data_IF_936763165915
#
_entry.id   IF_936763165915
#
_cell.length_a   1.000
_cell.length_b   1.000
_cell.length_c   1.000
_cell.angle_alpha   90.00
_cell.angle_beta   90.00
_cell.angle_gamma   90.00
#
_symmetry.space_group_name_H-M   'P 1'
#
loop_
_entity.id
_entity.type
_entity.pdbx_description
1 polymer ?
#
# COMPACT_ATOMS: atom_id res chain seq x y z
N UNK A 1 9.22 8.77 13.51
CA UNK A 1 9.08 7.49 11.87
C UNK A 1 7.79 6.63 12.47
N UNK A 2 6.87 6.89 11.85
CA UNK A 2 5.73 5.51 11.68
C UNK A 2 5.51 4.48 11.38
N UNK A 3 5.24 3.41 11.61
CA UNK A 3 5.22 1.76 10.69
C UNK A 3 3.85 1.66 10.61
N UNK A 4 3.62 1.05 9.35
CA UNK A 4 2.51 0.62 9.49
C UNK A 4 2.21 -0.64 8.46
N UNK A 5 1.56 -1.65 9.08
CA UNK A 5 1.79 -3.24 8.16
C UNK A 5 -0.37 -3.45 7.67
N UNK A 6 -0.40 -3.93 6.86
CA UNK A 6 -1.80 -5.10 6.78
C UNK A 6 -1.81 -5.99 6.05
N UNK A 7 -2.61 -6.65 5.49
CA UNK A 7 -2.98 -8.08 5.66
C UNK A 7 -1.54 -7.81 3.60
N UNK A 8 -2.00 -6.76 2.98
CA UNK A 8 -1.36 -6.64 1.48
C UNK A 8 -0.93 -5.42 1.58
N UNK A 9 0.20 -4.93 0.60
CA UNK A 9 0.46 -3.89 0.43
C UNK A 9 0.52 -3.48 -1.22
N UNK A 10 -0.68 -2.81 -2.02
CA UNK A 10 -0.98 -2.78 -3.26
C UNK A 10 -0.30 -1.50 -3.33
N UNK A 11 0.69 -1.95 -5.10
CA UNK A 11 1.97 -0.97 -5.59
C UNK A 11 1.38 -0.67 -6.84
N UNK A 12 0.90 0.11 -7.37
CA UNK A 12 0.55 0.28 -8.77
C UNK A 12 1.44 -0.37 -9.94
N UNK A 13 1.12 -0.98 -10.54
CA UNK A 13 1.98 -1.73 -11.96
C UNK A 13 2.76 -2.46 -11.02
N UNK A 14 2.84 -3.07 -10.14
CA UNK A 14 3.40 -4.10 -9.75
C UNK A 14 2.71 -4.80 -8.63
N UNK A 15 1.71 -4.37 -8.50
CA UNK A 15 0.70 -5.59 -7.81
C UNK A 15 0.88 -5.85 -6.17
N UNK A 16 0.73 -7.06 -5.54
CA UNK A 16 0.54 -7.48 -3.98
C UNK A 16 1.78 -7.53 -3.43
N UNK A 17 2.19 -7.13 -2.27
CA UNK A 17 3.25 -7.19 -1.10
C UNK A 17 2.34 -8.05 -0.18
N UNK A 18 2.76 -9.53 0.54
CA UNK A 18 2.10 -9.55 1.26
C UNK A 18 3.69 -9.78 2.57
N UNK A 19 3.50 -9.52 4.03
CA UNK A 19 4.13 -9.93 5.00
C UNK A 19 5.36 -8.68 4.56
N UNK A 20 5.01 -7.95 4.41
CA UNK A 20 5.40 -6.10 4.42
C UNK A 20 4.50 -4.90 4.92
N UNK A 21 5.91 -3.98 5.45
CA UNK A 21 5.27 -3.22 6.09
C UNK A 21 6.14 -1.75 5.66
N UNK A 22 5.19 -0.64 5.66
CA UNK A 22 5.61 0.74 5.15
C UNK A 22 6.58 1.56 6.57
N UNK A 23 7.55 2.30 6.27
CA UNK A 23 7.64 3.55 7.09
C UNK A 23 7.19 4.50 6.92
N UNK A 24 6.73 5.40 7.60
CA UNK A 24 6.44 6.65 7.10
C UNK A 24 7.65 7.92 7.41
N UNK A 25 7.38 8.74 6.56
CA UNK A 25 8.22 10.10 7.67
C UNK A 25 7.55 11.41 6.68
N UNK A 26 6.48 11.79 7.83
CA UNK A 26 5.77 12.65 7.58
C UNK A 26 4.73 12.35 7.02
N UNK A 27 4.08 12.72 5.96
CA UNK A 27 3.13 12.39 4.86
C UNK A 27 3.38 11.18 3.79
N UNK A 28 5.04 10.99 3.96
CA UNK A 28 5.05 10.21 2.29
C UNK A 28 5.79 8.94 2.53
N UNK A 29 5.80 8.07 2.62
CA UNK A 29 6.65 6.53 2.63
C UNK A 29 7.92 6.78 2.32
N UNK A 30 8.67 6.67 3.45
CA UNK A 30 10.57 6.24 3.29
C UNK A 30 11.22 4.86 2.74
N UNK A 31 10.18 4.09 3.02
CA UNK A 31 10.87 2.74 3.12
C UNK A 31 9.59 1.32 3.08
N UNK A 32 9.70 0.46 2.31
CA UNK A 32 9.05 -0.38 2.41
C UNK A 32 10.21 -2.14 3.24
N UNK A 33 9.41 -2.61 3.89
CA UNK A 33 10.41 -4.03 4.43
C UNK A 33 9.61 -5.01 4.55
N UNK A 34 10.31 -5.93 4.38
CA UNK A 34 9.59 -7.29 5.12
C UNK A 34 9.21 -7.30 6.29
N UNK A 35 8.07 -7.74 7.24
CA UNK A 35 8.08 -8.29 8.19
C UNK A 35 8.76 -9.10 9.13
N UNK A 36 9.62 -9.90 8.59
CA UNK A 36 10.86 -10.30 9.22
C UNK A 36 11.40 -10.06 9.82
N UNK A 37 12.02 -8.47 9.50
CA UNK A 37 12.50 -7.73 10.44
C UNK A 37 11.86 -7.77 11.81
N UNK A 38 12.74 -8.06 12.89
CA UNK A 38 11.54 -8.08 14.24
C UNK A 38 11.97 -6.37 14.29
N UNK A 39 10.70 -5.71 14.51
CA UNK A 39 10.91 -4.05 14.46
C UNK A 39 9.58 -4.06 15.40
N UNK A 40 10.64 -2.99 16.54
CA UNK A 40 9.23 -2.44 17.67
C UNK A 40 8.27 -1.40 17.30
N UNK A 41 7.23 -1.74 17.69
CA UNK A 41 6.07 -0.40 17.21
C UNK A 41 5.67 -0.38 15.46
N UNK A 42 5.18 -1.97 14.86
CA UNK A 42 4.50 -1.80 13.51
C UNK A 42 2.92 -1.73 14.50
N UNK A 43 1.92 -0.40 13.64
CA UNK A 43 0.80 -1.00 13.57
C UNK A 43 -0.15 -1.22 12.64
N UNK A 44 -0.85 -2.43 13.10
CA UNK A 44 -1.18 -3.54 12.25
C UNK A 44 -2.84 -3.06 11.60
N UNK A 45 -3.37 -3.17 10.25
CA UNK A 45 -4.62 -2.71 10.40
C UNK A 45 -5.18 -3.75 9.33
N UNK A 46 -6.54 -4.33 9.47
CA UNK A 46 -7.04 -5.09 8.72
C UNK A 46 -7.41 -4.48 7.23
N UNK A 47 -7.66 -4.96 6.13
CA UNK A 47 -7.06 -4.69 4.68
C UNK A 47 -6.12 -4.95 3.92
N UNK A 48 -6.00 -3.42 2.77
CA UNK A 48 -5.02 -3.56 2.22
C UNK A 48 -4.10 -2.00 2.17
N UNK A 49 -3.22 -2.02 2.08
CA UNK A 49 -2.21 -0.23 2.29
C UNK A 49 -2.21 -0.16 0.91
N UNK A 50 -2.93 0.94 -0.02
CA UNK A 50 -2.84 1.23 -1.32
C UNK A 50 -1.08 2.05 -0.73
N UNK A 51 -0.36 2.12 -2.34
CA UNK A 51 0.47 3.17 -2.57
C UNK A 51 -0.01 3.95 -3.68
N UNK A 52 0.49 5.24 -3.22
CA UNK A 52 -0.05 6.61 -4.99
C UNK A 52 1.11 7.22 -5.02
N UNK A 53 2.22 7.20 -6.02
CA UNK A 53 3.07 7.92 -6.16
C UNK A 53 2.23 9.78 -6.19
N UNK A 54 2.68 10.68 -5.43
CA UNK A 54 2.37 12.17 -5.45
C UNK A 54 2.49 12.71 -6.76
N UNK A 55 2.95 12.36 -7.87
CA UNK A 55 2.66 12.79 -9.70
C UNK A 55 1.78 12.37 -10.15
N UNK A 56 1.10 11.14 -9.52
CA UNK A 56 0.02 10.11 -10.41
C UNK A 56 -1.15 10.60 -9.24
N UNK A 57 -1.78 11.42 -8.76
CA UNK A 57 -2.58 11.83 -7.81
C UNK A 57 -3.88 10.58 -8.28
N UNK A 58 -4.42 10.21 -9.44
CA UNK A 58 -5.45 9.96 -10.06
C UNK A 58 -5.60 8.62 -9.25
N UNK A 59 -6.46 8.31 -8.06
CA UNK A 59 -6.55 7.78 -7.28
C UNK A 59 -7.40 6.54 -7.74
N UNK A 60 -8.21 7.35 -8.77
CA UNK A 60 -10.12 6.31 -9.51
C UNK A 60 -8.94 5.42 -10.56
N UNK A 61 -8.08 6.14 -10.91
CA UNK A 61 -7.19 5.13 -12.06
C UNK A 61 -6.87 3.68 -11.42
N UNK A 62 -5.94 4.37 -10.10
CA UNK A 62 -5.60 3.34 -9.42
C UNK A 62 -6.34 2.33 -8.86
N UNK A 63 -7.50 2.31 -8.07
CA UNK A 63 -8.65 1.47 -8.11
C UNK A 63 -8.87 0.62 -9.10
N UNK A 64 -9.18 1.53 -10.05
CA UNK A 64 -9.56 0.70 -11.24
C UNK A 64 -7.89 -0.31 -11.81
N UNK A 65 -7.17 -0.03 -12.04
CA UNK A 65 -5.87 -1.27 -11.97
C UNK A 65 -6.03 -2.12 -11.36
N UNK A 66 -6.25 -2.04 -9.87
CA UNK A 66 -6.25 -2.67 -8.57
C UNK A 66 -7.58 -3.65 -9.12
N UNK A 67 -8.19 -3.11 -9.74
CA UNK A 67 -9.14 -4.50 -9.81
C UNK A 67 -9.40 -5.34 -11.28
N UNK A 68 -8.00 -4.51 -12.34
CA UNK A 68 -7.63 -5.46 -13.36
C UNK A 68 -6.32 -6.13 -13.21
N UNK A 69 -6.14 -6.41 -12.06
CA UNK A 69 -4.63 -6.74 -12.12
C UNK A 69 -4.58 -8.67 -12.29
N UNK A 70 -4.49 -9.23 -13.44
CA UNK A 70 -4.54 -10.35 -13.94
C UNK A 70 -3.12 -10.55 -14.34
N UNK A 71 -2.07 -10.81 -13.18
CA UNK A 71 -0.97 -11.19 -13.40
C UNK A 71 0.11 -10.05 -13.55
N UNK A 72 0.62 -9.43 -12.25
CA UNK A 72 1.86 -8.96 -12.58
C UNK A 72 2.82 -8.94 -11.91
N UNK A 73 3.84 -8.60 -12.09
CA UNK A 73 5.67 -8.82 -11.91
C UNK A 73 5.95 -8.14 -10.58
N UNK A 74 5.96 -8.36 -9.34
CA UNK A 74 6.04 -7.76 -8.46
C UNK A 74 7.51 -7.37 -8.30
N UNK A 75 7.90 -6.21 -8.84
CA UNK A 75 8.78 -5.75 -8.52
C UNK A 75 8.08 -4.50 -7.72
N UNK A 76 9.38 -4.37 -6.29
CA UNK A 76 9.01 -3.08 -5.18
C UNK A 76 9.96 -1.73 -6.14
N UNK A 77 9.04 -1.10 -5.73
CA UNK A 77 9.56 0.23 -6.52
C UNK A 77 10.84 0.90 -5.79
N UNK A 78 12.19 1.17 -6.26
CA UNK A 78 13.28 2.13 -5.35
C UNK A 78 12.32 3.13 -4.74
N UNK A 79 11.89 3.51 -3.58
CA UNK A 79 11.29 4.62 -2.55
C UNK A 79 12.99 5.29 -2.81
N UNK A 80 13.05 6.64 -3.37
CA UNK A 80 13.78 7.49 -3.87
C UNK A 80 13.65 9.21 -3.07
N UNK A 81 14.20 9.21 -2.67
CA UNK A 81 13.82 10.83 -2.62
C UNK A 81 12.95 12.06 -3.13
N UNK A 82 13.43 11.72 -4.55
CA UNK A 82 12.63 12.13 -5.65
C UNK A 82 11.04 12.04 -5.52
N UNK A 83 10.85 10.45 -5.35
CA UNK A 83 9.91 9.89 -5.83
C UNK A 83 8.71 10.18 -4.53
N UNK A 84 7.75 10.77 -4.50
CA UNK A 84 6.82 10.74 -3.04
C UNK A 84 5.73 9.84 -2.63
N UNK A 85 5.69 9.06 -2.21
CA UNK A 85 4.49 8.36 -2.11
C UNK A 85 3.76 8.62 -1.07
N UNK A 86 2.29 8.32 -1.12
CA UNK A 86 1.31 8.69 -0.12
C UNK A 86 0.56 7.05 0.23
N UNK A 87 0.85 7.15 1.23
CA UNK A 87 -0.39 5.65 1.83
C UNK A 87 -1.65 5.87 2.41
N UNK A 88 -2.29 4.91 1.71
CA UNK A 88 -4.13 5.16 1.88
C UNK A 88 -4.33 3.42 2.61
N UNK A 89 -4.81 3.16 3.56
CA UNK A 89 -5.51 1.75 4.07
C UNK A 89 -6.60 2.10 2.99
N UNK A 90 -7.45 0.70 2.93
CA UNK A 90 -8.40 0.29 2.32
C UNK A 90 -9.27 -0.80 3.03
N UNK A 91 -10.25 -0.51 4.08
CA UNK A 91 -11.20 -1.30 4.70
C UNK A 91 -12.45 -0.78 4.67
N UNK A 92 -13.02 -1.84 4.33
CA UNK A 92 -12.99 -3.53 4.31
C UNK A 92 -12.64 -3.70 2.88
N UNK A 93 -11.81 -5.66 2.65
CA UNK A 93 -11.27 -5.71 1.38
C UNK A 93 -11.52 -7.11 1.37
N UNK A 94 -11.85 -7.22 -0.03
CA UNK A 94 -12.13 -8.93 -0.47
C UNK A 94 -11.30 -9.13 -0.85
N UNK A 95 -10.69 -10.43 0.04
CA UNK A 95 -8.97 -10.89 -0.04
C UNK A 95 -9.57 -12.22 -0.99
N UNK A 96 -10.74 -12.87 -1.39
CA UNK A 96 -11.03 -13.74 -2.19
C UNK A 96 -10.80 -13.40 -3.27
N UNK A 97 -11.11 -12.57 -4.08
CA UNK A 97 -11.08 -11.36 -5.33
C UNK A 97 -10.05 -10.41 -5.47
N UNK A 98 -8.99 -10.13 -4.39
CA UNK A 98 -8.53 -9.29 -4.44
C UNK A 98 -9.38 -7.85 -4.90
N UNK A 99 -10.10 -7.50 -4.58
CA UNK A 99 -11.12 -6.42 -4.89
C UNK A 99 -11.40 -5.81 -3.87
N UNK A 100 -11.33 -4.59 -4.04
CA UNK A 100 -12.11 -3.54 -2.75
C UNK A 100 -14.21 -4.12 -3.41
N UNK A 101 -14.59 -3.79 -2.25
CA UNK A 101 -16.09 -4.07 -2.20
C UNK A 101 -16.43 -2.55 -1.84
N UNK A 102 -18.04 -2.14 -1.89
CA UNK A 102 -18.70 -1.43 -2.32
C UNK A 102 -18.69 -0.31 -1.06
N UNK A 103 -18.48 -1.30 0.26
CA UNK A 103 -18.01 -0.54 1.46
C UNK A 103 -16.61 0.04 1.66
N UNK A 104 -16.01 0.03 0.46
CA UNK A 104 -14.63 -0.07 1.18
C UNK A 104 -14.41 1.32 1.02
N UNK A 105 -13.96 1.83 2.42
CA UNK A 105 -13.55 2.97 3.23
C UNK A 105 -12.04 3.52 2.91
N UNK A 106 -11.86 4.92 2.72
CA UNK A 106 -9.91 5.42 2.69
C UNK A 106 -10.03 6.15 3.36
N UNK A 107 -8.45 5.79 3.98
CA UNK A 107 -8.51 6.44 5.44
C UNK A 107 -6.50 6.76 4.71
N UNK A 108 -6.28 7.76 4.57
CA UNK A 108 -4.94 8.38 4.24
C UNK A 108 -3.96 7.84 5.68
N UNK A 109 -2.90 7.10 5.87
CA UNK A 109 -1.57 6.89 6.62
C UNK A 109 -1.09 7.99 6.94
N UNK A 110 -0.47 8.80 7.68
CA UNK A 110 0.57 9.97 8.37
C UNK A 110 1.05 9.45 9.64
#
# INVERSE_FOLDING_TARGET
MKRFAAHYIFIPESGFLKLHAIEMEGEYVYRIFPCGEEIESVEWFPGVILLIPQERMDINNTLFNLTNTDEQSITIPEITSCMKWQAYLLFPFDFATMRPVAETQRRQLR
#
